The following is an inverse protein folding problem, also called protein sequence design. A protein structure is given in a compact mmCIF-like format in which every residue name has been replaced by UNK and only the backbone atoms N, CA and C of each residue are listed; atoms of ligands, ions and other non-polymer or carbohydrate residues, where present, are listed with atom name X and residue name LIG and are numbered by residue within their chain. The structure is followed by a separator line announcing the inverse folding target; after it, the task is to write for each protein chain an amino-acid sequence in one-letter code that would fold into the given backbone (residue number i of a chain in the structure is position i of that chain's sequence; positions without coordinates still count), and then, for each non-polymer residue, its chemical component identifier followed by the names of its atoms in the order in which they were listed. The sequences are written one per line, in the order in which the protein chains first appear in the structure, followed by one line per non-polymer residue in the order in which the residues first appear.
data_IF_670116436924
#
_entry.id   IF_670116436924
#
_cell.length_a   1.000
_cell.length_b   1.000
_cell.length_c   1.000
_cell.angle_alpha   90.00
_cell.angle_beta   90.00
_cell.angle_gamma   90.00
#
_symmetry.space_group_name_H-M   'P 1'
#
loop_
_entity.id
_entity.type
_entity.pdbx_description
1 polymer ?
#
# COMPACT_ATOMS: atom_id res chain seq x y z
N UNK A 1 3.15 -19.69 22.05
CA UNK A 1 3.99 -18.94 21.87
C UNK A 1 4.39 -18.19 19.95
N UNK A 2 2.96 -17.54 19.54
CA UNK A 2 3.35 -17.00 18.80
C UNK A 2 4.72 -16.65 18.44
N UNK A 3 5.61 -17.29 16.99
CA UNK A 3 7.33 -16.35 16.79
C UNK A 3 6.98 -15.60 15.80
N UNK A 4 7.77 -14.10 16.36
CA UNK A 4 7.40 -13.02 15.40
C UNK A 4 7.91 -13.07 13.91
N UNK A 5 7.75 -12.96 12.99
CA UNK A 5 8.04 -12.86 11.74
C UNK A 5 9.18 -12.32 11.37
N UNK A 6 9.76 -13.05 10.80
CA UNK A 6 11.60 -12.87 10.49
C UNK A 6 11.35 -11.29 9.50
N UNK A 7 10.63 -11.26 8.40
CA UNK A 7 10.82 -10.33 7.40
C UNK A 7 10.09 -8.96 7.86
N UNK A 8 9.48 -8.59 8.96
CA UNK A 8 8.23 -7.41 9.57
C UNK A 8 8.95 -6.84 9.03
N UNK A 9 11.00 -6.41 9.64
CA UNK A 9 11.19 -5.26 9.43
C UNK A 9 11.62 -4.44 7.93
N UNK A 10 11.77 -5.31 7.13
CA UNK A 10 11.67 -5.22 5.72
C UNK A 10 10.59 -4.91 5.28
N UNK A 11 9.36 -5.37 5.47
CA UNK A 11 7.57 -5.13 5.05
C UNK A 11 7.25 -3.70 5.38
N UNK A 12 7.97 -3.18 6.87
CA UNK A 12 7.63 -2.25 7.14
C UNK A 12 8.45 -1.14 6.27
N UNK A 13 9.64 -1.30 6.34
CA UNK A 13 10.50 -0.64 5.10
C UNK A 13 9.87 -0.72 3.83
N UNK A 14 9.15 -1.30 2.99
CA UNK A 14 8.58 -1.58 1.71
C UNK A 14 7.30 -0.72 1.86
N UNK A 15 6.74 -0.99 2.77
CA UNK A 15 5.33 0.59 3.06
C UNK A 15 5.74 1.72 3.38
N UNK A 16 6.57 2.21 4.04
CA UNK A 16 7.71 3.47 4.26
C UNK A 16 8.25 3.75 2.07
N UNK A 17 8.60 2.88 1.61
CA UNK A 17 9.04 3.26 0.43
C UNK A 17 7.98 3.17 -0.63
N UNK A 18 6.86 2.50 -0.68
CA UNK A 18 5.43 2.87 -1.17
C UNK A 18 4.76 4.07 -0.78
N UNK A 19 4.61 4.12 0.74
CA UNK A 19 4.23 5.86 1.25
C UNK A 19 4.98 6.71 0.18
N UNK A 20 6.61 6.99 0.35
CA UNK A 20 6.92 7.80 -0.47
C UNK A 20 6.79 7.94 -1.61
N UNK A 21 6.58 6.71 -2.34
CA UNK A 21 6.47 6.81 -3.88
C UNK A 21 5.43 7.48 -4.11
N UNK A 22 4.26 7.11 -3.37
CA UNK A 22 3.03 7.88 -3.05
C UNK A 22 2.70 9.45 -3.49
N UNK A 23 3.64 9.62 -2.35
CA UNK A 23 3.78 11.57 -2.15
C UNK A 23 4.33 11.90 -3.25
N UNK A 24 5.04 10.86 -4.17
CA UNK A 24 5.76 11.86 -5.40
C UNK A 24 5.01 11.60 -6.21
N UNK A 25 4.03 10.05 -6.73
CA UNK A 25 2.90 10.40 -7.29
C UNK A 25 2.41 11.57 -7.15
N UNK A 26 1.40 11.65 -6.55
CA UNK A 26 0.59 13.03 -5.66
C UNK A 26 1.40 14.39 -6.10
N UNK A 27 2.87 14.76 -5.65
CA UNK A 27 2.89 15.80 -6.31
C UNK A 27 3.30 15.93 -8.01
N UNK A 28 3.23 15.03 -8.59
CA UNK A 28 3.15 14.87 -9.76
C UNK A 28 2.28 14.98 -10.45
N UNK A 29 1.45 14.78 -10.18
CA UNK A 29 0.06 14.76 -10.69
C UNK A 29 -0.57 16.30 -9.97
N UNK A 30 -0.04 16.58 -9.09
CA UNK A 30 -0.88 18.20 -8.16
C UNK A 30 -0.01 19.28 -9.96
N UNK A 31 1.86 19.07 -9.98
CA UNK A 31 1.93 19.70 -10.95
C UNK A 31 1.16 19.33 -12.43
N UNK A 32 1.02 18.43 -12.90
CA UNK A 32 0.10 18.04 -14.15
C UNK A 32 -1.01 19.33 -14.28
N UNK A 33 -1.84 18.82 -12.94
CA UNK A 33 -3.01 20.02 -13.09
C UNK A 33 -2.70 21.35 -13.23
N UNK A 34 -1.72 21.37 -12.41
CA UNK A 34 -1.08 23.17 -12.62
C UNK A 34 -0.51 23.45 -13.90
N UNK A 35 0.04 22.18 -14.68
CA UNK A 35 0.31 23.08 -16.05
C UNK A 35 -0.92 23.08 -16.99
N UNK A 36 -1.95 22.30 -17.06
CA UNK A 36 -3.04 21.86 -17.40
C UNK A 36 -3.76 23.43 -17.26
N UNK A 37 -3.98 23.79 -16.00
CA UNK A 37 -4.53 24.97 -15.92
C UNK A 37 -4.33 26.41 -16.19
N UNK A 38 -2.67 26.73 -16.18
CA UNK A 38 -1.90 27.64 -17.36
C UNK A 38 -2.34 27.10 -18.45
N UNK A 39 -2.23 26.52 -18.79
CA UNK A 39 -2.72 26.59 -20.37
C UNK A 39 -3.85 26.81 -20.79
N UNK A 40 -4.56 26.24 -20.05
CA UNK A 40 -6.38 27.01 -19.96
C UNK A 40 -6.40 28.27 -19.80
N UNK A 41 -6.34 28.81 -19.44
CA UNK A 41 -5.63 30.38 -18.85
C UNK A 41 -5.16 30.80 -19.67
N UNK A 42 -4.27 30.79 -20.25
CA UNK A 42 -3.83 31.32 -21.70
C UNK A 42 -4.51 31.62 -22.75
N UNK A 43 -4.93 30.13 -22.92
CA UNK A 43 -6.00 30.36 -23.97
C UNK A 43 -6.94 30.98 -23.84
N UNK A 44 -7.50 31.14 -22.76
CA UNK A 44 -8.95 32.46 -22.48
C UNK A 44 -8.14 33.74 -22.69
N UNK A 45 -6.90 33.75 -21.71
CA UNK A 45 -7.02 35.10 -22.01
C UNK A 45 -6.50 35.81 -23.20
N UNK A 46 -6.22 34.81 -24.38
CA UNK A 46 -5.67 34.76 -25.86
C UNK A 46 -7.37 35.14 -26.49
N UNK A 47 -8.18 34.72 -26.14
CA UNK A 47 -9.81 34.77 -26.87
C UNK A 47 -9.89 36.37 -26.16
N UNK A 48 -9.91 36.55 -25.17
CA UNK A 48 -10.32 37.24 -24.78
C UNK A 48 -10.02 39.28 -25.52
N UNK A 49 -9.14 39.04 -26.03
CA UNK A 49 -8.46 39.87 -26.67
C UNK A 49 -9.09 41.26 -27.66
N UNK A 50 -9.71 41.89 -27.50
CA UNK A 50 -10.35 42.95 -28.15
C UNK A 50 -9.50 43.29 -29.61
N UNK A 51 -9.66 43.58 -30.76
CA UNK A 51 -8.97 44.33 -31.47
C UNK A 51 -10.26 44.98 -32.81
N UNK A 52 -10.09 46.31 -32.71
CA UNK A 52 -10.41 47.20 -33.59
C UNK A 52 -8.99 47.57 -34.22
N UNK A 53 -8.78 47.09 -35.55
CA UNK A 53 -7.67 47.72 -36.09
C UNK A 53 -7.40 48.86 -36.95
N UNK A 54 -7.13 50.01 -36.23
CA UNK A 54 -7.13 50.93 -36.74
C UNK A 54 -6.11 51.37 -38.33
N UNK A 55 -4.75 50.77 -37.82
CA UNK A 55 -3.61 51.29 -38.68
C UNK A 55 -2.38 50.38 -39.05
N UNK A 56 -1.40 50.58 -40.07
CA UNK A 56 -0.79 49.32 -39.93
C UNK A 56 0.56 49.18 -39.37
N UNK A 57 0.80 49.61 -38.07
CA UNK A 57 1.60 49.55 -36.82
C UNK A 57 0.47 48.86 -35.92
N UNK A 58 -1.03 49.34 -35.75
CA UNK A 58 -1.31 48.32 -34.80
C UNK A 58 -1.36 47.19 -35.24
N UNK A 59 -1.45 46.81 -36.97
CA UNK A 59 -1.58 45.57 -37.32
C UNK A 59 -0.31 44.77 -37.02
N UNK A 60 1.02 45.27 -37.27
CA UNK A 60 2.44 45.18 -36.96
C UNK A 60 2.57 44.19 -35.72
N UNK A 61 1.86 45.35 -34.88
CA UNK A 61 2.19 44.92 -33.32
C UNK A 61 1.06 43.50 -32.96
N UNK A 62 -0.12 43.57 -33.54
CA UNK A 62 -0.65 42.47 -33.42
C UNK A 62 -0.45 41.53 -34.03
N UNK A 63 0.30 41.29 -34.50
CA UNK A 63 1.02 40.24 -35.65
C UNK A 63 1.91 39.97 -34.73
N UNK A 64 2.91 40.82 -34.08
CA UNK A 64 3.75 40.32 -33.37
C UNK A 64 3.21 39.92 -31.65
N UNK A 65 2.34 40.82 -31.49
CA UNK A 65 1.71 40.03 -30.44
C UNK A 65 1.20 38.31 -30.51
N UNK A 66 0.57 37.99 -31.68
CA UNK A 66 -0.11 36.83 -31.83
C UNK A 66 1.69 35.61 -32.17
N UNK A 67 2.19 36.12 -33.06
CA UNK A 67 3.53 35.19 -32.93
C UNK A 67 3.99 35.09 -30.98
N UNK A 68 4.35 36.00 -30.62
CA UNK A 68 4.63 35.65 -29.11
C UNK A 68 3.81 34.73 -28.59
N UNK A 69 2.55 35.15 -28.82
CA UNK A 69 1.11 34.00 -27.93
C UNK A 69 1.61 32.53 -28.01
N UNK A 70 1.83 32.10 -29.33
CA UNK A 70 1.80 31.15 -30.12
C UNK A 70 3.44 30.17 -29.65
N UNK A 71 4.24 31.18 -29.73
CA UNK A 71 5.33 30.54 -29.08
C UNK A 71 5.19 30.62 -27.16
N UNK A 72 4.77 31.20 -26.56
CA UNK A 72 4.38 30.93 -25.37
C UNK A 72 3.47 29.43 -25.32
N UNK A 73 2.03 29.34 -26.33
CA UNK A 73 1.66 28.49 -26.36
C UNK A 73 2.46 26.89 -26.10
N UNK A 74 3.82 26.69 -26.72
CA UNK A 74 4.07 25.76 -27.81
C UNK A 74 5.23 25.38 -26.30
N UNK A 75 6.12 26.48 -25.71
CA UNK A 75 6.16 26.29 -24.67
C UNK A 75 6.02 25.41 -23.20
N UNK A 76 4.26 25.90 -22.95
CA UNK A 76 3.33 25.54 -22.19
C UNK A 76 2.89 23.91 -22.62
N UNK A 77 3.15 23.93 -24.01
CA UNK A 77 2.60 22.13 -24.71
C UNK A 77 3.84 21.54 -24.23
N UNK A 78 4.89 21.91 -24.18
CA UNK A 78 6.28 20.91 -24.19
C UNK A 78 6.14 20.93 -22.19
N UNK A 79 6.03 21.75 -21.28
CA UNK A 79 6.22 21.75 -20.08
C UNK A 79 5.12 20.16 -19.78
N UNK A 80 3.90 20.95 -20.11
CA UNK A 80 2.71 19.57 -20.15
C UNK A 80 2.90 18.53 -20.28
N UNK A 81 3.57 18.38 -21.95
CA UNK A 81 4.24 16.83 -22.02
C UNK A 81 5.18 16.07 -21.04
N UNK A 82 5.47 17.25 -20.44
CA UNK A 82 7.43 16.32 -19.88
C UNK A 82 6.29 16.25 -18.26
N UNK A 83 5.53 17.05 -17.47
CA UNK A 83 5.09 16.84 -16.67
C UNK A 83 3.63 15.03 -16.84
N UNK A 84 3.78 15.07 -17.68
CA UNK A 84 2.85 14.03 -17.76
C UNK A 84 4.05 12.54 -18.14
N UNK A 85 5.03 12.93 -18.88
CA UNK A 85 6.11 11.94 -18.68
C UNK A 85 6.94 11.96 -17.32
N UNK A 86 6.81 12.77 -16.49
CA UNK A 86 7.08 12.64 -14.91
C UNK A 86 6.01 12.03 -14.18
N UNK A 87 4.91 12.04 -14.57
CA UNK A 87 3.34 11.52 -13.25
C UNK A 87 3.61 10.11 -14.35
N UNK A 88 4.01 9.73 -15.22
CA UNK A 88 4.07 8.44 -15.54
C UNK A 88 4.65 7.96 -15.23
N UNK A 89 6.61 8.34 -14.93
CA UNK A 89 7.53 7.42 -14.47
C UNK A 89 7.24 7.34 -12.75
N UNK A 90 6.57 8.28 -12.03
CA UNK A 90 6.28 8.42 -10.50
C UNK A 90 4.98 6.91 -10.55
N UNK A 91 4.19 7.41 -11.74
CA UNK A 91 3.01 5.82 -11.54
C UNK A 91 3.79 4.56 -11.73
N UNK A 92 4.67 4.43 -12.69
CA UNK A 92 5.57 3.35 -12.49
C UNK A 92 6.23 2.82 -11.49
N UNK A 93 6.77 3.77 -10.98
CA UNK A 93 8.04 3.62 -9.44
C UNK A 93 6.64 3.29 -7.89
N UNK A 94 5.90 3.82 -8.02
CA UNK A 94 4.77 3.76 -6.79
C UNK A 94 4.47 2.10 -7.33
N UNK A 95 4.24 1.63 -8.20
CA UNK A 95 3.36 0.73 -9.00
C UNK A 95 4.36 -0.98 -8.61
N UNK A 96 5.75 -0.42 -8.81
CA UNK A 96 6.92 -1.51 -8.42
C UNK A 96 6.80 -1.00 -6.96
N UNK A 97 7.02 -0.43 -6.40
CA UNK A 97 6.70 -0.20 -4.79
C UNK A 97 5.96 -0.98 -4.13
N UNK A 98 4.49 -1.09 -4.82
CA UNK A 98 3.42 -1.79 -4.16
C UNK A 98 3.66 -2.99 -4.61
N UNK A 99 3.94 -3.70 -5.74
CA UNK A 99 4.47 -4.99 -6.16
C UNK A 99 5.30 -5.73 -5.20
N UNK A 100 6.55 -4.87 -4.64
CA UNK A 100 7.07 -5.36 -4.03
C UNK A 100 6.91 -5.78 -2.18
N UNK A 101 6.16 -4.75 -1.95
CA UNK A 101 5.41 -4.66 -0.54
C UNK A 101 3.98 -6.24 -0.45
N UNK A 102 3.17 -6.00 -1.42
CA UNK A 102 2.31 -6.61 -1.67
C UNK A 102 2.81 -8.57 -1.71
N UNK A 103 4.34 -8.52 -1.96
CA UNK A 103 4.58 -9.89 -1.85
C UNK A 103 4.94 -10.76 -0.30
N UNK A 104 5.66 -9.34 0.36
CA UNK A 104 5.56 -9.65 1.73
C UNK A 104 4.45 -10.11 2.47
N UNK A 105 3.70 -8.87 2.53
CA UNK A 105 2.32 -9.18 2.87
C UNK A 105 1.62 -10.27 2.91
N UNK A 106 1.53 -11.30 1.59
CA UNK A 106 0.89 -12.33 1.71
C UNK A 106 1.80 -13.35 2.73
N UNK A 107 3.30 -13.50 2.85
CA UNK A 107 4.12 -14.24 2.90
C UNK A 107 3.60 -13.99 4.74
N UNK A 108 3.95 -12.52 5.29
CA UNK A 108 3.23 -12.62 6.37
C UNK A 108 1.93 -12.83 6.63
N UNK A 109 1.18 -12.70 5.68
CA UNK A 109 -0.80 -13.40 6.57
C UNK A 109 -0.15 -15.35 6.34
N UNK A 110 0.64 -15.61 5.79
CA UNK A 110 0.24 -16.84 5.48
C UNK A 110 1.54 -17.39 6.64
N UNK A 111 2.23 -16.87 7.58
CA UNK A 111 2.92 -16.91 8.75
C UNK A 111 2.25 -17.02 9.67
N UNK A 112 1.26 -15.78 9.94
CA UNK A 112 0.10 -15.63 11.07
C UNK A 112 -0.63 -17.37 10.88
N UNK A 113 -1.38 -17.51 9.79
CA UNK A 113 -1.75 -18.63 9.46
C UNK A 113 -1.15 -19.48 10.18
N UNK A 114 0.14 -19.56 9.43
CA UNK A 114 0.86 -21.01 10.06
C UNK A 114 0.80 -21.21 11.35
N UNK A 115 1.15 -19.98 12.05
CA UNK A 115 1.34 -20.04 13.85
C UNK A 115 0.21 -20.16 14.54
N UNK A 116 -1.07 -19.58 14.35
CA UNK A 116 -2.28 -20.21 14.73
C UNK A 116 -2.73 -21.39 14.39
N UNK A 117 -2.20 -22.23 13.35
CA UNK A 117 -2.63 -23.47 13.11
C UNK A 117 -1.91 -24.49 14.24
N UNK A 118 -0.75 -23.89 14.12
CA UNK A 118 0.79 -24.57 14.95
C UNK A 118 -0.04 -24.63 16.97
N UNK A 119 -0.15 -23.61 17.39
CA UNK A 119 -0.77 -23.19 18.18
C UNK A 119 -2.18 -23.85 18.74
N UNK A 120 -2.83 -23.77 18.16
CA UNK A 120 -3.90 -24.80 17.91
C UNK A 120 -3.84 -26.43 17.64
N UNK A 121 -3.06 -27.30 17.34
CA UNK A 121 -2.22 -28.22 17.48
C UNK A 121 -1.69 -28.82 18.74
N UNK A 122 -0.64 -27.63 19.20
CA UNK A 122 -0.05 -27.82 20.18
C UNK A 122 -1.44 -27.96 21.59
N UNK A 123 -1.95 -26.82 21.15
CA UNK A 123 -3.14 -27.28 22.36
C UNK A 123 -3.90 -28.38 21.96
N UNK A 124 -4.44 -29.43 20.70
CA UNK A 124 -4.95 -30.53 21.02
C UNK A 124 -4.08 -31.30 21.65
N UNK A 125 -2.85 -31.29 21.18
CA UNK A 125 -1.73 -31.93 22.03
C UNK A 125 -2.01 -32.14 23.36
N UNK A 126 -1.77 -31.54 24.13
CA UNK A 126 -2.09 -31.18 25.39
C UNK A 126 -3.28 -31.81 26.22
N UNK A 127 -4.38 -31.50 25.58
CA UNK A 127 -5.96 -31.74 25.60
C UNK A 127 -6.25 -33.49 25.86
N UNK A 128 -5.52 -33.92 24.75
CA UNK A 128 -5.15 -34.86 24.37
C UNK A 128 -4.55 -35.90 25.64
N UNK A 129 -3.19 -35.45 25.89
CA UNK A 129 -2.30 -36.00 27.03
C UNK A 129 -2.90 -35.80 28.33
N UNK A 130 -4.45 -34.72 28.52
CA UNK A 130 -4.75 -34.96 29.61
C UNK A 130 -5.75 -35.70 30.09
N UNK A 131 -6.78 -35.95 28.66
CA UNK A 131 -7.71 -36.84 28.32
C UNK A 131 -7.41 -38.18 28.52
N UNK A 132 -6.28 -38.51 28.06
CA UNK A 132 -5.27 -39.90 28.02
C UNK A 132 -4.84 -40.83 29.08
N UNK A 133 -4.34 -39.67 30.22
CA UNK A 133 -4.55 -39.73 31.73
C UNK A 133 -5.39 -40.70 32.13
N UNK A 134 -4.32 -41.88 32.94
CA UNK A 134 -5.66 -42.57 33.70
C UNK A 134 -6.02 -42.15 34.61
N UNK A 135 -7.56 -42.11 34.80
CA UNK A 135 -8.12 -41.44 35.82
C UNK A 135 -7.49 -42.83 37.43
N UNK A 136 -7.20 -42.19 38.63
CA UNK A 136 -6.60 -42.88 39.52
C UNK A 136 -7.84 -43.89 39.85
N UNK A 137 -8.17 -45.38 39.48
CA UNK A 137 -9.07 -46.17 39.50
C UNK A 137 -8.90 -45.98 41.11
N UNK A 138 -9.94 -45.06 41.71
CA UNK A 138 -10.49 -45.80 43.21
C UNK A 138 -11.26 -47.08 43.61
N UNK A 139 -10.06 -47.92 43.33
CA UNK A 139 -10.23 -49.08 43.91
C UNK A 139 -10.60 -48.95 45.27
N UNK A 140 -11.51 -49.26 46.12
CA UNK A 140 -11.75 -49.26 47.75
C UNK A 140 -11.02 -50.92 47.82
N UNK A 141 -9.73 -51.02 47.83
CA UNK A 141 -9.40 -52.10 48.60
C UNK A 141 -10.33 -52.02 50.02
N UNK A 142 -11.28 -52.69 49.78
CA UNK A 142 -12.02 -52.79 51.41
C UNK A 142 -11.22 -53.97 52.49
N UNK A 143 -11.08 -53.74 53.36
CA UNK A 143 -9.90 -54.72 54.13
C UNK A 143 -10.99 -56.23 54.54
N UNK A 144 -10.77 -57.46 53.73
CA UNK A 144 -10.77 -58.59 54.20
C UNK A 144 -11.33 -59.11 55.51
N UNK A 145 -12.61 -59.21 55.90
CA UNK A 145 -13.16 -59.41 57.14
C UNK A 145 -12.36 -60.57 58.15
N UNK A 146 -11.89 -60.63 59.10
CA UNK A 146 -11.35 -61.64 59.88
C UNK A 146 -12.13 -63.43 59.18
N UNK A 147 -11.68 -64.27 59.66
CA UNK A 147 -11.85 -65.44 60.12
C UNK A 147 -10.97 -66.08 61.33
N UNK A 148 -12.15 -65.95 62.17
CA UNK A 148 -12.35 -67.11 63.89
C UNK A 148 -12.70 -67.96 63.45
N UNK A 149 -11.97 -69.25 62.93
CA UNK A 149 -13.04 -70.59 63.97
C UNK A 149 -12.11 -72.02 63.36
N UNK A 150 -11.65 -72.45 64.26
CA UNK A 150 -10.88 -73.62 63.92
C UNK A 150 -10.16 -74.68 64.79
N UNK A 151 -10.01 -74.48 65.71
CA UNK A 151 -9.35 -75.33 66.68
C UNK A 151 -10.66 -76.84 67.43
N UNK A 152 -9.95 -77.71 66.24
CA UNK A 152 -9.48 -79.32 67.23
C UNK A 152 -8.63 -80.05 67.50
#
# INVERSE_FOLDING_TARGET
MARPFSLLGLLRLRHAQQDQAGAVLAEANDRLREAADERVRAKRTLADEPSEVTDAAMLSALAASRASSRGMLAELDAVTQRRQADADAAQAAFNEARRAAIGLEKLEHKHVVAEAAADLRDEQIALDEIASRPRPDGSPSGPDPENPGGAA
#
